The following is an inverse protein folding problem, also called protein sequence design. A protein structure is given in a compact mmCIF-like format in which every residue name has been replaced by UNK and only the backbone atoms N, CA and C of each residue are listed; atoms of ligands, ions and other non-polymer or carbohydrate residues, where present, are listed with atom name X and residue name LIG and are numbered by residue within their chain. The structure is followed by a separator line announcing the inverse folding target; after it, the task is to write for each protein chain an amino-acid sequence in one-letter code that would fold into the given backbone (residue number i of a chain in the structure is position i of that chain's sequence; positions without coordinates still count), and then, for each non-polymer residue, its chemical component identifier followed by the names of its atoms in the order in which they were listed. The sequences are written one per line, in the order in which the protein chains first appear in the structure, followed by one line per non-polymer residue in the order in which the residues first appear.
data_IF_534634158868
#
_entry.id   IF_534634158868
#
_cell.length_a   1.000
_cell.length_b   1.000
_cell.length_c   1.000
_cell.angle_alpha   90.00
_cell.angle_beta   90.00
_cell.angle_gamma   90.00
#
_symmetry.space_group_name_H-M   'P 1'
#
loop_
_entity.id
_entity.type
_entity.pdbx_description
1 polymer ?
#
# COMPACT_ATOMS: atom_id res chain seq x y z
N UNK A 1 -5.13 23.19 -9.71
CA UNK A 1 -5.93 22.62 -10.54
C UNK A 1 -5.37 21.15 -10.63
N UNK A 2 -6.16 20.46 -10.41
CA UNK A 2 -5.07 19.09 -10.97
C UNK A 2 -5.53 18.63 -12.56
N UNK A 3 -4.80 17.73 -13.14
CA UNK A 3 -5.05 17.20 -14.74
C UNK A 3 -6.49 17.35 -14.83
N UNK A 4 -7.31 16.94 -14.13
CA UNK A 4 -8.75 16.47 -14.47
C UNK A 4 -9.71 17.79 -14.46
N UNK A 5 -9.33 18.63 -13.45
CA UNK A 5 -9.80 19.79 -13.51
C UNK A 5 -9.45 20.62 -14.78
N UNK A 6 -8.24 20.58 -15.37
CA UNK A 6 -7.76 20.95 -16.79
C UNK A 6 -8.56 20.49 -17.67
N UNK A 7 -8.63 19.24 -18.09
CA UNK A 7 -9.39 18.56 -19.17
C UNK A 7 -10.92 18.60 -19.14
N UNK A 8 -11.19 18.41 -17.24
CA UNK A 8 -13.32 18.79 -17.84
C UNK A 8 -13.15 20.56 -17.99
N UNK A 9 -12.64 21.21 -17.75
CA UNK A 9 -12.47 22.88 -18.08
C UNK A 9 -12.64 23.05 -19.33
N UNK A 10 -11.29 22.05 -19.95
CA UNK A 10 -11.31 22.19 -21.52
C UNK A 10 -12.64 21.71 -22.55
N UNK A 11 -12.94 20.43 -21.53
CA UNK A 11 -14.36 19.55 -22.13
C UNK A 11 -15.41 20.81 -22.36
N UNK A 12 -16.05 21.58 -20.53
CA UNK A 12 -16.98 22.11 -20.56
C UNK A 12 -16.73 23.44 -21.72
N UNK A 13 -15.89 24.31 -22.01
CA UNK A 13 -15.49 25.53 -22.49
C UNK A 13 -15.59 24.67 -23.77
N UNK A 14 -15.87 23.68 -24.56
CA UNK A 14 -16.56 22.94 -26.14
C UNK A 14 -14.72 23.07 -27.09
N UNK A 15 -13.42 23.51 -26.07
CA UNK A 15 -12.56 23.70 -26.71
C UNK A 15 -12.02 22.41 -28.00
N UNK A 16 -12.40 21.24 -27.21
CA UNK A 16 -12.41 20.13 -28.46
C UNK A 16 -13.20 19.90 -29.62
N UNK A 17 -14.00 20.77 -29.76
CA UNK A 17 -15.34 21.02 -30.89
C UNK A 17 -14.61 22.30 -31.64
N UNK A 18 -14.25 23.14 -30.97
CA UNK A 18 -13.69 24.16 -31.50
C UNK A 18 -12.78 24.05 -32.04
N UNK A 19 -11.75 23.13 -32.15
CA UNK A 19 -10.25 23.22 -32.21
C UNK A 19 -10.40 21.57 -33.32
N UNK A 20 -11.41 21.15 -33.54
CA UNK A 20 -11.82 19.88 -34.58
C UNK A 20 -11.18 19.89 -35.70
N UNK A 21 -10.35 19.17 -36.75
CA UNK A 21 -10.23 18.95 -38.18
C UNK A 21 -11.88 18.69 -38.74
N UNK A 22 -12.50 19.83 -39.39
CA UNK A 22 -14.05 19.55 -40.30
C UNK A 22 -14.15 18.43 -40.63
N UNK A 23 -12.75 17.94 -41.45
CA UNK A 23 -12.56 16.55 -42.41
C UNK A 23 -12.68 15.45 -41.51
N UNK A 24 -12.65 15.29 -40.75
CA UNK A 24 -12.49 13.94 -39.36
C UNK A 24 -13.47 14.21 -38.64
N UNK A 25 -14.59 12.90 -38.56
CA UNK A 25 -15.25 12.59 -37.24
C UNK A 25 -14.53 12.41 -35.96
N UNK A 26 -14.98 13.20 -35.53
CA UNK A 26 -13.88 13.28 -33.98
C UNK A 26 -15.39 13.37 -32.64
N UNK A 27 -14.87 12.59 -31.63
CA UNK A 27 -16.22 12.37 -30.67
C UNK A 27 -15.27 13.28 -29.72
N UNK A 28 -15.72 13.90 -28.86
CA UNK A 28 -15.32 14.98 -27.53
C UNK A 28 -14.87 13.85 -26.87
N UNK A 29 -13.86 13.71 -25.69
CA UNK A 29 -14.29 13.26 -24.51
C UNK A 29 -14.82 13.30 -23.68
N UNK A 30 -15.77 12.98 -22.86
CA UNK A 30 -16.43 12.79 -21.64
C UNK A 30 -16.07 13.20 -20.46
N UNK A 31 -16.31 14.18 -19.42
CA UNK A 31 -15.67 14.75 -18.35
C UNK A 31 -15.55 13.52 -17.54
N UNK A 32 -14.69 13.52 -16.88
CA UNK A 32 -14.20 12.72 -15.66
C UNK A 32 -14.56 12.71 -14.38
N UNK A 33 -14.98 12.34 -13.59
CA UNK A 33 -15.13 12.42 -12.04
C UNK A 33 -13.84 12.97 -11.48
N UNK A 34 -14.23 14.27 -10.42
CA UNK A 34 -12.90 14.56 -10.07
C UNK A 34 -12.28 13.59 -8.89
N UNK A 35 -11.16 13.86 -9.13
CA UNK A 35 -10.44 13.22 -7.70
C UNK A 35 -10.88 13.56 -6.70
N UNK A 36 -10.89 13.15 -5.72
CA UNK A 36 -11.25 13.29 -4.32
C UNK A 36 -10.37 13.24 -3.57
N UNK A 37 -10.30 13.96 -2.43
CA UNK A 37 -9.57 13.74 -1.01
C UNK A 37 -9.10 12.03 -0.59
N UNK A 38 -8.00 11.80 -0.77
CA UNK A 38 -7.54 10.23 -0.30
C UNK A 38 -6.52 10.73 1.25
N UNK A 39 -7.17 10.06 2.63
CA UNK A 39 -6.68 10.04 3.24
C UNK A 39 -5.52 9.43 3.56
N UNK A 40 -4.35 9.33 3.50
CA UNK A 40 -2.94 8.59 3.54
C UNK A 40 -2.47 8.48 4.69
N UNK A 41 -2.88 9.51 5.80
CA UNK A 41 -2.28 9.95 7.16
C UNK A 41 -2.13 8.66 7.96
N UNK A 42 -2.78 7.47 8.04
CA UNK A 42 -2.68 6.48 9.01
C UNK A 42 -1.68 5.45 8.31
N UNK A 43 -1.44 5.12 7.08
CA UNK A 43 -0.22 4.58 5.91
C UNK A 43 0.87 5.49 7.05
N UNK A 44 0.98 6.99 6.56
CA UNK A 44 2.20 7.53 6.45
C UNK A 44 2.57 7.30 8.21
N UNK A 45 1.89 7.45 9.09
CA UNK A 45 2.65 7.77 10.07
C UNK A 45 2.82 6.16 10.70
N UNK A 46 2.32 5.08 10.12
CA UNK A 46 2.67 3.56 10.37
C UNK A 46 4.06 3.17 9.61
N UNK A 47 4.10 3.94 8.61
CA UNK A 47 5.17 3.78 7.78
C UNK A 47 6.80 4.37 8.62
N UNK A 48 6.18 5.99 9.05
CA UNK A 48 7.16 6.30 10.08
C UNK A 48 7.31 5.53 11.36
N UNK A 49 6.98 4.95 11.47
CA UNK A 49 6.54 3.41 12.93
C UNK A 49 7.72 2.30 12.76
N UNK A 50 7.25 2.26 10.96
CA UNK A 50 8.28 1.14 10.86
C UNK A 50 9.47 1.13 11.03
N UNK A 51 10.11 2.62 10.12
CA UNK A 51 11.36 3.07 10.09
C UNK A 51 11.45 3.12 11.09
N UNK A 52 11.34 3.39 12.24
CA UNK A 52 11.80 3.92 13.42
C UNK A 52 12.40 2.22 13.98
N UNK A 53 11.44 1.73 13.89
CA UNK A 53 11.23 0.29 14.65
C UNK A 53 12.49 -0.68 13.51
N UNK A 54 12.60 -0.29 12.69
CA UNK A 54 13.48 -1.35 11.89
C UNK A 54 15.17 -0.60 12.30
N UNK A 55 15.33 0.39 12.34
CA UNK A 55 16.69 1.57 12.85
C UNK A 55 16.99 0.84 14.13
N UNK A 56 15.55 0.78 15.36
CA UNK A 56 15.58 -0.08 16.58
C UNK A 56 16.26 -1.84 16.34
N UNK A 57 15.67 -2.20 15.76
CA UNK A 57 15.81 -3.60 15.73
C UNK A 57 17.31 -3.71 15.20
N UNK A 58 17.94 -3.18 13.97
CA UNK A 58 18.80 -3.05 13.53
C UNK A 58 20.09 -2.58 14.52
N UNK A 59 20.05 -2.12 15.34
CA UNK A 59 20.62 -1.43 16.46
C UNK A 59 21.16 -3.10 17.48
N UNK A 60 20.09 -3.93 17.50
CA UNK A 60 20.58 -4.76 18.60
C UNK A 60 20.12 -6.07 17.99
N UNK A 61 20.06 -5.93 16.46
CA UNK A 61 20.43 -7.97 15.48
C UNK A 61 20.82 -8.53 16.63
N UNK A 62 22.46 -8.34 16.74
CA UNK A 62 23.13 -8.75 16.71
C UNK A 62 23.15 -9.72 18.35
N UNK A 63 22.08 -9.21 19.58
CA UNK A 63 21.90 -9.95 20.42
C UNK A 63 21.43 -10.96 20.44
N UNK A 64 20.77 -11.88 18.92
CA UNK A 64 19.92 -13.03 18.71
C UNK A 64 20.67 -14.01 18.97
N UNK A 65 22.21 -14.29 18.14
CA UNK A 65 22.74 -15.08 18.20
C UNK A 65 23.60 -15.45 19.99
N UNK A 66 23.11 -14.78 20.83
CA UNK A 66 23.99 -14.49 22.19
C UNK A 66 22.52 -14.74 23.23
N UNK A 67 21.62 -14.92 22.75
CA UNK A 67 20.22 -15.26 23.14
C UNK A 67 20.31 -16.70 23.59
N UNK A 68 19.77 -17.66 24.55
CA UNK A 68 19.12 -18.87 24.93
C UNK A 68 18.57 -19.26 23.67
N UNK A 69 18.95 -20.76 23.87
CA UNK A 69 18.20 -21.73 22.59
C UNK A 69 16.06 -21.15 22.49
N UNK A 70 15.68 -21.57 23.59
CA UNK A 70 14.16 -20.95 23.60
C UNK A 70 13.96 -19.62 23.00
N UNK A 71 14.93 -18.81 23.81
CA UNK A 71 14.64 -17.16 22.96
C UNK A 71 14.74 -17.01 21.61
N UNK A 72 16.33 -17.71 21.30
CA UNK A 72 16.06 -17.66 19.47
C UNK A 72 14.98 -18.40 18.79
N UNK A 73 14.59 -19.76 19.63
CA UNK A 73 12.94 -20.09 18.80
C UNK A 73 12.34 -19.22 18.82
N UNK A 74 12.16 -18.68 19.95
CA UNK A 74 10.79 -17.51 20.07
C UNK A 74 11.03 -16.48 18.94
N UNK A 75 12.05 -16.13 18.86
CA UNK A 75 12.48 -14.67 17.98
C UNK A 75 12.23 -15.36 16.48
N UNK A 76 12.70 -16.33 15.92
CA UNK A 76 12.10 -16.66 14.82
C UNK A 76 10.83 -17.31 14.68
N UNK A 77 9.80 -17.45 15.29
CA UNK A 77 8.44 -17.48 15.36
C UNK A 77 8.43 -16.05 15.07
N UNK A 78 8.79 -15.24 15.63
CA UNK A 78 8.20 -13.94 15.68
C UNK A 78 8.86 -13.16 14.19
N UNK A 79 9.52 -13.33 13.63
CA UNK A 79 10.41 -13.47 12.04
C UNK A 79 9.24 -13.82 10.92
N UNK A 80 9.16 -15.38 11.15
CA UNK A 80 8.25 -15.87 10.30
C UNK A 80 6.94 -15.10 10.41
N UNK A 81 5.98 -14.96 11.42
CA UNK A 81 5.18 -14.70 11.77
C UNK A 81 4.91 -12.77 11.21
N UNK A 82 6.03 -12.03 11.24
CA UNK A 82 6.23 -10.58 10.27
C UNK A 82 5.73 -10.58 8.86
N UNK A 83 6.50 -11.60 8.69
CA UNK A 83 6.04 -11.64 6.84
C UNK A 83 5.33 -11.93 6.51
N UNK A 84 4.26 -12.94 7.61
CA UNK A 84 2.48 -13.58 7.39
C UNK A 84 1.41 -12.65 7.87
N UNK A 85 1.67 -11.40 8.81
CA UNK A 85 1.40 -10.63 9.20
C UNK A 85 0.57 -9.39 7.92
N UNK A 86 1.62 -9.56 7.10
CA UNK A 86 1.54 -8.71 5.56
C UNK A 86 -0.08 -9.27 4.73
N UNK A 87 -0.36 -10.81 5.38
CA UNK A 87 -1.37 -10.90 4.41
C UNK A 87 -3.01 -10.28 5.11
N UNK A 88 -3.42 -10.66 4.26
CA UNK A 88 -5.06 -10.56 4.79
C UNK A 88 -6.19 -11.92 4.19
N UNK A 89 -6.98 -11.62 5.11
CA UNK A 89 -7.73 -12.96 4.79
C UNK A 89 -8.62 -12.75 3.58
N UNK A 90 -9.40 -11.14 3.78
CA UNK A 90 -9.84 -10.60 2.45
C UNK A 90 -9.43 -10.91 1.12
N UNK A 91 -8.30 -10.82 1.28
CA UNK A 91 -7.39 -10.80 0.33
C UNK A 91 -7.74 -9.54 -0.49
N UNK A 92 -7.19 -9.47 -2.18
CA UNK A 92 -7.54 -7.95 -2.79
C UNK A 92 -8.74 -8.29 -4.08
N UNK A 93 -8.98 -6.87 -3.67
CA UNK A 93 -10.42 -6.72 -4.80
C UNK A 93 -10.43 -7.66 -5.91
N UNK A 94 -11.30 -7.90 -6.47
CA UNK A 94 -11.91 -8.97 -7.59
C UNK A 94 -10.95 -10.27 -7.36
N UNK A 95 -9.67 -10.42 -6.50
CA UNK A 95 -9.29 -11.36 -6.84
C UNK A 95 -8.44 -12.10 -5.08
N UNK A 96 -9.55 -12.50 -4.12
CA UNK A 96 -9.26 -12.96 -3.36
C UNK A 96 -8.04 -13.82 -2.76
N UNK A 97 -7.75 -14.76 -3.54
CA UNK A 97 -6.66 -15.57 -2.82
C UNK A 97 -5.27 -15.33 -3.43
N UNK A 98 -5.16 -13.85 -3.87
CA UNK A 98 -3.97 -13.17 -3.77
C UNK A 98 -4.08 -12.26 -1.69
N UNK A 99 -3.42 -13.11 -1.22
CA UNK A 99 -3.83 -11.88 -0.21
C UNK A 99 -2.55 -11.37 0.63
N UNK A 100 -1.36 -11.19 -0.13
CA UNK A 100 -0.55 -10.20 0.63
C UNK A 100 -0.57 -9.06 0.13
N UNK A 101 -0.56 -7.55 0.85
CA UNK A 101 -0.92 -6.44 0.38
C UNK A 101 -0.10 -5.52 0.15
N UNK A 102 1.87 -6.10 0.08
CA UNK A 102 2.13 -5.07 -0.52
C UNK A 102 3.05 -4.90 -1.73
N UNK A 103 2.68 -6.51 -2.41
CA UNK A 103 2.91 -6.61 -3.53
C UNK A 103 1.83 -7.94 -4.10
N UNK A 104 1.55 -7.98 -5.03
CA UNK A 104 0.86 -9.07 -5.99
C UNK A 104 1.41 -8.75 -7.63
N UNK A 105 1.07 -10.05 -8.34
CA UNK A 105 0.79 -9.98 -9.67
C UNK A 105 -0.31 -8.89 -9.94
N UNK A 106 -0.14 -7.95 -11.08
CA UNK A 106 -1.16 -6.56 -11.72
C UNK A 106 -2.27 -7.42 -12.27
N UNK A 107 -3.55 -7.24 -11.45
CA UNK A 107 -4.89 -7.30 -12.57
C UNK A 107 -4.76 -6.88 -13.71
N UNK A 108 -4.31 -5.80 -14.18
CA UNK A 108 -4.78 -5.46 -15.70
C UNK A 108 -3.01 -5.52 -16.65
N UNK A 109 -2.36 -5.54 -15.77
CA UNK A 109 -0.62 -5.71 -16.63
C UNK A 109 -0.09 -7.18 -16.30
N UNK A 110 -1.04 -7.93 -16.25
CA UNK A 110 -0.39 -9.41 -16.74
C UNK A 110 0.57 -9.77 -15.17
N UNK A 111 2.12 -10.02 -15.86
CA UNK A 111 3.28 -10.69 -14.95
C UNK A 111 3.76 -9.35 -14.33
N UNK A 112 3.29 -8.23 -15.03
CA UNK A 112 4.30 -6.85 -14.15
C UNK A 112 3.83 -6.71 -12.58
N UNK A 113 4.58 -6.77 -11.59
CA UNK A 113 4.37 -6.86 -10.24
C UNK A 113 3.55 -5.62 -9.53
N UNK A 114 2.45 -5.55 -9.24
CA UNK A 114 2.00 -4.04 -8.68
C UNK A 114 2.10 -4.47 -7.10
N UNK A 115 3.33 -2.96 -6.56
CA UNK A 115 3.06 -2.64 -5.55
C UNK A 115 2.09 -1.99 -4.59
N UNK A 116 1.84 -2.49 -3.44
CA UNK A 116 0.87 -2.25 -2.64
C UNK A 116 -0.91 -1.90 -3.84
N UNK A 117 -1.20 -2.98 -4.40
CA UNK A 117 -1.76 -3.30 -5.39
C UNK A 117 -3.37 -2.92 -5.02
N UNK A 118 -3.97 -3.20 -4.10
CA UNK A 118 -4.93 -2.42 -3.15
C UNK A 118 -5.33 -1.24 -3.55
N UNK A 119 -4.38 0.17 -3.13
CA UNK A 119 -4.59 0.99 -3.33
C UNK A 119 -4.13 1.21 -5.00
N UNK A 120 -3.27 1.28 -5.61
CA UNK A 120 -2.53 2.09 -6.84
C UNK A 120 -3.82 1.31 -7.77
N UNK A 121 -4.06 0.27 -7.61
CA UNK A 121 -4.94 -0.18 -8.92
C UNK A 121 -6.31 0.16 -8.73
N UNK A 122 -7.11 0.67 -7.30
CA UNK A 122 -8.24 1.73 -7.73
C UNK A 122 -7.89 2.59 -7.85
N UNK A 123 -7.02 4.00 -7.51
CA UNK A 123 -6.67 5.04 -8.02
C UNK A 123 -6.27 4.70 -10.04
N UNK A 124 -5.34 4.01 -10.10
CA UNK A 124 -5.59 4.18 -12.10
C UNK A 124 -6.96 3.65 -12.60
N UNK A 125 -7.83 2.59 -11.95
CA UNK A 125 -9.25 2.83 -12.31
C UNK A 125 -10.27 3.67 -12.05
N UNK A 126 -9.42 4.90 -10.96
CA UNK A 126 -10.60 5.64 -10.66
C UNK A 126 -11.34 5.33 -9.50
N UNK A 127 -11.66 3.91 -9.14
CA UNK A 127 -12.62 3.53 -7.99
C UNK A 127 -11.88 4.21 -6.52
N UNK A 128 -12.42 5.25 -6.35
CA UNK A 128 -12.09 6.16 -5.16
C UNK A 128 -12.35 5.99 -3.90
N UNK A 129 -13.73 5.27 -3.98
CA UNK A 129 -14.07 4.68 -2.36
C UNK A 129 -13.17 3.07 -1.95
N UNK A 130 -13.14 2.14 -3.34
CA UNK A 130 -11.64 1.15 -2.80
C UNK A 130 -10.99 1.77 -2.82
N UNK A 131 -10.18 2.92 -3.34
CA UNK A 131 -8.62 3.30 -2.78
C UNK A 131 -8.84 3.62 -1.37
N UNK A 132 -9.99 4.35 -1.34
CA UNK A 132 -9.75 4.74 0.20
C UNK A 132 -9.85 3.22 1.27
N UNK A 133 -10.38 2.10 0.95
CA UNK A 133 -10.91 1.38 1.24
C UNK A 133 -9.50 0.10 1.45
N UNK A 134 -8.54 0.47 0.15
CA UNK A 134 -6.87 -0.06 0.22
C UNK A 134 -6.17 0.46 1.15
N UNK A 135 -6.80 2.01 0.93
CA UNK A 135 -5.48 2.69 2.18
C UNK A 135 -5.64 1.71 3.44
N UNK A 136 -7.07 2.11 4.09
CA UNK A 136 -7.04 1.38 5.53
C UNK A 136 -6.97 0.23 5.77
N UNK A 137 -6.99 -1.39 4.92
CA UNK A 137 -6.56 -1.84 4.70
C UNK A 137 -5.05 -2.20 4.68
N UNK A 138 -4.22 -1.91 3.93
CA UNK A 138 -2.87 -1.68 4.02
C UNK A 138 -2.22 -0.77 5.11
N UNK A 139 -2.33 0.09 5.99
CA UNK A 139 -2.56 0.79 7.23
C UNK A 139 -2.37 -0.15 8.31
N UNK A 140 -3.39 -0.78 8.45
CA UNK A 140 -3.61 -1.81 9.65
C UNK A 140 -2.88 -2.71 9.36
N UNK A 141 -2.20 -3.62 7.67
CA UNK A 141 -1.54 -4.50 7.91
C UNK A 141 0.03 -3.82 7.88
N UNK A 142 0.25 -2.48 8.21
CA UNK A 142 1.60 -2.17 8.29
C UNK A 142 1.09 -2.02 9.88
N UNK A 143 0.19 -1.92 10.54
CA UNK A 143 0.56 -1.63 11.99
C UNK A 143 0.90 -3.26 12.71
N UNK A 144 0.70 -4.12 11.73
CA UNK A 144 0.48 -5.49 12.67
C UNK A 144 2.03 -6.00 12.24
N UNK A 145 2.33 -5.36 11.48
CA UNK A 145 3.85 -5.67 10.68
C UNK A 145 4.57 -5.14 12.23
N UNK A 146 4.23 -3.66 12.36
CA UNK A 146 4.96 -3.26 13.42
C UNK A 146 4.79 -3.81 14.49
N UNK A 147 3.95 -4.23 14.86
CA UNK A 147 3.92 -4.96 16.21
C UNK A 147 4.43 -6.30 16.68
N UNK A 148 4.32 -7.17 15.21
CA UNK A 148 6.23 -8.19 15.36
C UNK A 148 7.59 -7.72 15.16
N UNK A 149 7.73 -6.80 14.52
CA UNK A 149 9.17 -5.72 14.16
C UNK A 149 9.53 -5.66 15.92
N UNK A 150 8.18 -4.44 16.61
CA UNK A 150 8.48 -4.41 17.84
C UNK A 150 8.29 -5.27 19.13
N UNK A 151 7.66 -6.48 19.08
CA UNK A 151 7.87 -7.72 19.32
C UNK A 151 9.76 -8.24 19.31
N UNK A 152 9.94 -8.12 18.75
CA UNK A 152 11.40 -8.50 17.87
C UNK A 152 12.52 -8.06 18.61
N UNK A 153 12.31 -6.59 19.01
CA UNK A 153 13.17 -5.39 19.86
C UNK A 153 12.51 -6.13 20.70
N UNK A 154 12.06 -6.18 21.88
CA UNK A 154 11.65 -6.24 23.00
C UNK A 154 12.00 -7.46 23.09
N UNK A 155 12.07 -8.63 22.54
CA UNK A 155 12.97 -9.52 22.78
C UNK A 155 14.51 -9.21 22.68
N UNK A 156 15.72 -8.70 22.19
CA UNK A 156 16.24 -8.63 22.13
C UNK A 156 17.58 -8.04 22.58
N UNK A 157 16.36 -6.75 23.03
CA UNK A 157 16.93 -5.71 23.95
C UNK A 157 16.85 -5.74 25.68
N UNK A 158 15.95 -7.04 26.03
CA UNK A 158 16.13 -7.54 27.64
C UNK A 158 17.46 -8.35 27.75
N UNK A 159 18.10 -7.76 28.40
CA UNK A 159 19.75 -8.61 28.85
C UNK A 159 19.18 -9.82 29.27
N UNK A 160 19.62 -11.03 29.11
CA UNK A 160 19.56 -12.23 29.43
C UNK A 160 20.68 -12.57 30.86
N UNK A 161 19.64 -12.37 31.43
CA UNK A 161 20.19 -12.61 33.23
C UNK A 161 20.22 -14.34 33.19
#
# INVERSE_FOLDING_TARGET
MNETEVENKIIKDNLYKLAKDPTKTYIAPSAKESVPYLNFSELENSLVQLKNLAEEYQSVYLNGTQLPLEKQNQLNRILFNAERSLISEKGLPRREWYKHQIYAPGFYTGYGVKTLPAIREAIEQRAWKEAQEGINTVSQTIKMYNAQVQEAVNLLGKPAF
#
